data_IF_343829639252
#
_entry.id   IF_343829639252
#
_cell.length_a   1.000
_cell.length_b   1.000
_cell.length_c   1.000
_cell.angle_alpha   90.00
_cell.angle_beta   90.00
_cell.angle_gamma   90.00
#
_symmetry.space_group_name_H-M   'P 1'
#
loop_
_entity.id
_entity.type
_entity.pdbx_description
1 polymer ?
#
# COMPACT_ATOMS: atom_id res chain seq x y z
N UNK A 1 -6.84 -14.55 -15.92
CA UNK A 1 -6.13 -13.52 -16.72
C UNK A 1 -5.01 -12.93 -16.43
N UNK A 2 -3.56 -13.24 -16.68
CA UNK A 2 -2.36 -13.27 -15.95
C UNK A 2 -2.05 -11.37 -16.73
N UNK A 3 -2.25 -10.56 -15.56
CA UNK A 3 -1.67 -9.61 -15.80
C UNK A 3 -0.64 -9.09 -16.21
N UNK A 4 -0.45 -8.43 -17.52
CA UNK A 4 1.32 -8.48 -17.54
C UNK A 4 1.47 -7.63 -16.63
N UNK A 5 2.58 -7.57 -15.97
CA UNK A 5 3.01 -6.72 -15.18
C UNK A 5 3.75 -5.62 -15.95
N UNK A 6 3.22 -4.49 -16.23
CA UNK A 6 3.65 -3.58 -16.71
C UNK A 6 3.24 -2.28 -16.01
N UNK A 7 5.28 -1.88 -15.72
CA UNK A 7 5.71 -0.74 -14.79
C UNK A 7 5.29 0.35 -15.31
N UNK A 8 4.75 1.77 -14.83
CA UNK A 8 4.67 2.94 -15.17
C UNK A 8 2.97 2.78 -16.09
N UNK A 9 1.51 1.95 -16.73
CA UNK A 9 0.78 1.73 -16.26
C UNK A 9 -0.36 2.44 -15.52
N UNK A 10 -1.57 2.60 -15.93
CA UNK A 10 -2.73 2.20 -15.39
C UNK A 10 -3.68 1.23 -15.53
N UNK A 11 -4.54 1.33 -14.08
CA UNK A 11 -5.31 -0.56 -13.70
C UNK A 11 -6.33 0.20 -13.08
N UNK A 12 -7.36 -0.10 -13.58
CA UNK A 12 -8.82 -0.42 -12.89
C UNK A 12 -8.74 -0.77 -11.57
N UNK A 13 -9.31 0.33 -10.62
CA UNK A 13 -9.80 -0.02 -9.56
C UNK A 13 -11.39 0.35 -9.65
N UNK A 14 -12.60 -0.17 -8.48
CA UNK A 14 -13.40 0.03 -8.37
C UNK A 14 -14.08 0.45 -7.11
N UNK A 15 -15.00 1.28 -7.04
CA UNK A 15 -15.87 1.89 -6.03
C UNK A 15 -16.93 1.85 -5.91
N UNK A 16 -17.95 1.83 -4.64
CA UNK A 16 -19.49 1.71 -4.54
C UNK A 16 -19.94 2.79 -3.70
N UNK A 17 -20.51 3.81 -4.62
CA UNK A 17 -20.30 5.18 -3.88
C UNK A 17 -21.54 5.12 -2.42
N UNK A 18 -22.40 3.89 -2.86
CA UNK A 18 -23.46 3.60 -1.62
C UNK A 18 -22.56 2.95 -0.43
N UNK A 19 -21.35 2.38 -0.50
CA UNK A 19 -20.78 1.66 0.43
C UNK A 19 -19.41 3.05 0.68
N UNK A 20 -19.00 3.55 0.73
CA UNK A 20 -18.46 4.69 0.36
C UNK A 20 -16.91 4.02 0.63
N UNK A 21 -16.57 3.06 -0.04
CA UNK A 21 -15.43 2.32 -0.11
C UNK A 21 -14.99 1.36 -1.33
N UNK A 22 -13.65 1.07 -1.37
CA UNK A 22 -13.26 0.13 -2.46
C UNK A 22 -13.67 -1.24 -2.55
N UNK A 23 -13.72 -1.84 -3.85
CA UNK A 23 -14.81 -3.15 -4.24
C UNK A 23 -13.05 -3.93 -4.67
N UNK A 24 -13.11 -5.24 -3.86
CA UNK A 24 -12.44 -5.87 -4.56
C UNK A 24 -12.39 -6.91 -5.37
N UNK A 25 -13.80 -7.36 -5.91
CA UNK A 25 -14.59 -8.04 -6.60
C UNK A 25 -15.80 -7.47 -7.41
N UNK A 26 -15.79 -7.82 -8.35
CA UNK A 26 -16.95 -7.53 -9.47
C UNK A 26 -18.22 -7.13 -9.05
N UNK A 27 -18.68 -7.23 -8.01
CA UNK A 27 -19.90 -6.62 -7.44
C UNK A 27 -19.86 -6.35 -5.66
N UNK A 28 -20.81 -5.57 -5.89
CA UNK A 28 -20.67 -4.74 -3.51
C UNK A 28 -21.48 -6.07 -3.10
N UNK A 29 -21.54 -6.46 -2.28
CA UNK A 29 -22.32 -7.28 -1.43
C UNK A 29 -23.54 -6.48 -1.08
N UNK A 30 -23.57 -4.70 -1.20
CA UNK A 30 -24.99 -3.66 -0.94
C UNK A 30 -25.85 -3.95 -2.47
N UNK A 31 -25.57 -4.67 -3.27
CA UNK A 31 -26.42 -4.73 -4.59
C UNK A 31 -25.94 -3.40 -5.34
N UNK A 32 -26.02 -2.43 -5.01
CA UNK A 32 -25.42 -1.18 -5.78
C UNK A 32 -23.98 -1.28 -6.65
N UNK A 33 -24.49 -0.67 -8.05
CA UNK A 33 -23.51 -0.08 -9.16
C UNK A 33 -22.48 0.17 -8.42
N UNK A 34 -21.24 -0.20 -9.38
CA UNK A 34 -19.58 0.12 -9.02
C UNK A 34 -18.96 0.89 -10.07
N UNK A 35 -18.53 1.91 -9.84
CA UNK A 35 -17.61 2.77 -10.45
C UNK A 35 -16.54 2.31 -10.60
N UNK A 36 -15.80 2.50 -11.55
CA UNK A 36 -14.41 2.00 -12.09
C UNK A 36 -13.37 3.57 -12.24
N UNK A 37 -12.29 3.38 -11.65
CA UNK A 37 -11.54 4.44 -11.99
C UNK A 37 -10.31 4.13 -11.78
N UNK A 38 -9.16 5.10 -12.47
CA UNK A 38 -7.48 4.69 -12.66
C UNK A 38 -6.66 4.79 -11.94
N UNK A 39 -5.61 4.02 -11.33
CA UNK A 39 -4.63 4.04 -10.67
C UNK A 39 -3.19 3.68 -11.36
N UNK A 40 -2.15 4.08 -10.92
CA UNK A 40 -1.07 3.61 -10.88
C UNK A 40 -0.88 2.16 -10.91
N UNK A 41 -0.59 1.00 -11.80
CA UNK A 41 0.24 0.30 -11.97
C UNK A 41 1.29 -0.21 -10.86
N UNK A 42 1.67 -1.05 -9.78
CA UNK A 42 0.86 -2.34 -10.13
C UNK A 42 -0.23 -2.62 -9.39
N UNK A 43 -0.87 -1.48 -8.42
CA UNK A 43 -2.34 -1.78 -8.22
C UNK A 43 -2.23 -2.31 -6.87
N UNK A 44 -1.11 -2.09 -5.69
CA UNK A 44 -1.20 -3.02 -4.42
C UNK A 44 -1.22 -2.18 -3.64
N UNK A 45 -2.94 -1.57 -3.70
CA UNK A 45 -3.98 -1.00 -3.01
C UNK A 45 -3.91 -1.66 -1.77
N UNK A 46 -3.97 -0.79 -0.78
CA UNK A 46 -4.17 -0.73 0.80
C UNK A 46 -4.88 0.20 1.37
N UNK A 47 -5.49 -0.55 2.98
CA UNK A 47 -6.25 0.67 3.73
C UNK A 47 -5.18 2.10 3.89
N UNK A 48 -5.71 2.92 4.61
CA UNK A 48 -4.62 3.91 5.28
C UNK A 48 -5.08 3.77 6.46
N UNK A 49 -4.67 3.64 7.74
CA UNK A 49 -4.78 3.22 9.24
C UNK A 49 -4.29 3.65 9.76
N UNK A 50 -4.57 4.58 11.47
CA UNK A 50 -3.82 5.00 12.15
C UNK A 50 -3.15 6.58 11.97
N UNK A 51 -1.61 6.00 12.43
CA UNK A 51 -0.57 6.86 11.51
C UNK A 51 -0.80 7.44 10.21
N UNK A 52 -0.93 6.37 9.55
CA UNK A 52 -0.84 6.26 7.68
C UNK A 52 -1.98 7.14 7.38
N UNK A 53 -2.81 7.40 8.12
CA UNK A 53 -4.72 7.86 7.91
C UNK A 53 -4.04 9.33 8.50
N UNK A 54 -3.77 9.83 9.78
CA UNK A 54 -3.55 10.99 10.28
C UNK A 54 -2.16 12.00 9.30
N UNK A 55 -1.38 11.19 9.03
CA UNK A 55 -0.52 11.81 8.03
C UNK A 55 -1.29 12.36 6.58
N UNK A 56 -2.27 11.86 6.39
CA UNK A 56 -2.51 12.52 4.84
C UNK A 56 -3.29 13.60 5.83
N UNK A 57 -4.31 13.17 6.43
CA UNK A 57 -5.17 14.30 7.40
C UNK A 57 -4.74 15.89 7.66
N UNK A 58 -3.78 15.04 8.35
CA UNK A 58 -2.76 16.33 8.94
C UNK A 58 -2.01 17.36 7.14
N UNK A 59 -1.18 16.54 5.93
CA UNK A 59 -1.13 16.84 4.93
C UNK A 59 -2.07 17.57 4.44
N UNK A 60 -2.99 17.72 4.16
CA UNK A 60 -4.12 18.22 3.90
C UNK A 60 -4.54 19.51 4.62
N UNK A 61 -4.45 19.38 5.95
CA UNK A 61 -4.74 20.64 6.74
C UNK A 61 -3.92 21.49 6.77
N UNK A 62 -2.32 20.65 6.71
CA UNK A 62 -1.14 21.94 6.55
C UNK A 62 -1.63 22.84 5.09
N UNK A 63 -1.82 22.02 3.92
CA UNK A 63 -1.37 22.72 2.76
C UNK A 63 -3.07 23.45 2.47
N UNK A 64 -3.83 23.26 2.89
CA UNK A 64 -5.47 23.54 2.74
C UNK A 64 -6.29 24.11 3.65
N UNK A 65 -5.76 24.23 4.50
CA UNK A 65 -6.65 24.47 6.22
C UNK A 65 -7.70 23.66 6.39
N UNK A 66 -7.89 22.72 5.80
CA UNK A 66 -9.06 21.13 6.01
C UNK A 66 -8.51 20.20 5.50
N UNK A 67 -9.38 19.15 6.55
CA UNK A 67 -8.86 17.13 5.88
C UNK A 67 -9.81 17.12 4.90
N UNK A 68 -10.95 17.83 4.09
CA UNK A 68 -11.75 17.82 3.49
C UNK A 68 -12.73 16.79 3.52
N UNK A 69 -13.08 16.25 4.98
CA UNK A 69 -14.53 16.09 5.40
C UNK A 69 -13.57 14.41 5.30
N UNK A 70 -12.29 14.01 5.28
CA UNK A 70 -11.77 12.84 5.25
C UNK A 70 -11.78 11.98 6.71
N UNK A 71 -11.91 12.41 7.63
CA UNK A 71 -11.76 11.90 8.98
C UNK A 71 -12.66 10.43 8.89
N UNK A 72 -13.94 10.50 8.45
CA UNK A 72 -15.11 9.34 9.00
C UNK A 72 -14.61 8.89 7.51
N UNK A 73 -13.73 8.90 6.69
CA UNK A 73 -14.40 7.94 5.33
C UNK A 73 -13.07 6.99 5.24
N UNK A 74 -13.07 6.02 4.59
CA UNK A 74 -12.73 5.55 3.84
C UNK A 74 -11.60 5.65 2.69
N UNK A 75 -9.92 5.96 3.61
CA UNK A 75 -9.34 6.27 2.61
C UNK A 75 -7.94 5.19 2.35
N UNK A 76 -7.74 4.60 1.10
CA UNK A 76 -6.67 4.12 0.68
C UNK A 76 -5.52 4.73 0.04
N UNK A 77 -4.34 3.43 -0.13
CA UNK A 77 -3.14 3.76 -0.65
C UNK A 77 -2.52 3.16 -1.82
N UNK A 78 -2.14 3.29 -2.83
CA UNK A 78 -1.69 2.71 -3.85
C UNK A 78 -0.08 3.22 -4.14
N UNK A 79 0.79 2.20 -3.69
CA UNK A 79 1.97 2.28 -3.90
C UNK A 79 2.34 3.05 -5.26
N UNK A 80 3.02 3.96 -5.26
CA UNK A 80 3.29 4.35 -6.73
C UNK A 80 5.35 4.43 -6.80
N UNK A 81 5.92 4.58 -8.05
CA UNK A 81 7.80 4.88 -8.19
C UNK A 81 7.72 6.17 -7.39
N UNK A 82 9.05 6.10 -7.00
CA UNK A 82 9.55 7.23 -6.48
C UNK A 82 10.87 7.22 -5.75
N UNK A 83 11.42 7.96 -5.41
CA UNK A 83 13.41 8.23 -4.67
C UNK A 83 12.91 7.07 -3.40
N UNK A 84 12.21 7.60 -2.46
CA UNK A 84 11.17 6.62 -1.63
C UNK A 84 9.70 6.38 -1.47
N UNK A 85 9.26 6.51 -0.65
CA UNK A 85 8.03 6.21 0.09
C UNK A 85 7.00 7.27 -0.68
N UNK A 86 6.48 6.58 -1.62
CA UNK A 86 5.09 7.26 -2.61
C UNK A 86 3.87 6.47 -2.52
N UNK A 87 2.99 7.51 -2.31
CA UNK A 87 1.29 6.84 -2.47
C UNK A 87 0.55 7.59 -2.92
N UNK A 88 -0.12 7.20 -4.16
CA UNK A 88 -1.77 7.30 -4.55
C UNK A 88 -2.27 7.59 -3.07
N UNK A 89 -3.39 8.81 -2.85
CA UNK A 89 -4.40 8.79 -1.79
C UNK A 89 -5.31 8.61 -2.82
N UNK A 90 -6.39 7.73 -2.31
CA UNK A 90 -7.51 7.66 -2.62
C UNK A 90 -8.73 7.26 -2.12
N UNK A 91 -9.47 8.20 -2.09
CA UNK A 91 -10.67 8.80 -1.51
C UNK A 91 -11.93 8.74 -2.12
N UNK A 92 -13.34 8.73 -1.80
CA UNK A 92 -14.24 8.91 -2.67
C UNK A 92 -14.50 8.26 -4.29
N UNK A 93 -13.20 7.10 -4.30
CA UNK A 93 -13.43 6.15 -6.28
C UNK A 93 -12.79 7.34 -6.22
N UNK A 94 -11.52 8.23 -6.65
CA UNK A 94 -10.53 8.70 -6.93
C UNK A 94 -9.01 9.01 -6.16
N UNK A 95 -8.21 9.12 -7.57
CA UNK A 95 -7.41 9.95 -6.64
C UNK A 95 -7.17 10.85 -6.49
N UNK A 96 -7.21 11.58 -5.00
CA UNK A 96 -7.50 12.86 -4.40
C UNK A 96 -6.22 13.55 -4.59
N UNK A 97 -5.28 13.01 -4.30
CA UNK A 97 -3.37 13.00 -3.82
C UNK A 97 -2.61 12.30 -4.38
N UNK A 98 -0.97 12.48 -4.33
CA UNK A 98 -0.04 11.56 -3.83
C UNK A 98 0.75 12.39 -2.84
N UNK A 99 0.97 11.29 -1.96
CA UNK A 99 2.22 11.84 -0.38
C UNK A 99 3.49 11.22 -1.13
N UNK A 100 4.41 11.78 -0.62
CA UNK A 100 5.84 11.50 -1.00
C UNK A 100 6.71 11.98 0.37
N UNK A 101 7.63 11.07 0.46
CA UNK A 101 8.28 11.27 1.38
C UNK A 101 9.91 11.88 0.45
N UNK A 102 9.91 13.26 1.28
CA UNK A 102 11.24 14.16 0.19
C UNK A 102 12.58 13.77 1.08
N UNK A 103 13.55 13.07 0.73
CA UNK A 103 14.63 12.47 1.11
C UNK A 103 15.66 13.65 1.97
N UNK A 104 15.33 14.51 0.75
CA UNK A 104 16.66 15.71 0.73
C UNK A 104 15.89 16.87 2.26
N UNK A 105 14.43 16.90 2.39
CA UNK A 105 13.83 17.98 3.25
C UNK A 105 13.52 16.75 4.61
N UNK A 106 13.85 15.00 4.35
CA UNK A 106 13.12 14.68 5.33
C UNK A 106 11.73 14.98 5.81
N UNK A 107 10.90 15.26 5.14
CA UNK A 107 9.68 15.35 5.78
C UNK A 107 8.60 14.75 4.73
N UNK A 108 7.55 14.70 4.49
CA UNK A 108 6.69 14.34 3.80
C UNK A 108 5.63 15.06 2.96
N UNK A 109 5.42 15.22 1.82
CA UNK A 109 5.07 16.36 0.87
C UNK A 109 3.72 15.96 0.15
N UNK A 110 2.85 16.37 -0.19
CA UNK A 110 1.51 15.99 -0.55
C UNK A 110 1.43 17.24 -1.91
N UNK A 111 1.09 16.35 -2.90
CA UNK A 111 0.77 16.39 -4.60
C UNK A 111 -0.41 16.43 -4.78
N UNK A 112 -1.42 17.70 -4.80
CA UNK A 112 -3.00 17.40 -5.28
C UNK A 112 -2.96 17.19 -6.60
N UNK A 113 -4.22 16.28 -6.59
CA UNK A 113 -4.83 15.84 -7.93
C UNK A 113 -6.06 16.25 -8.20
N UNK A 114 -6.60 16.44 -9.38
CA UNK A 114 -7.45 17.20 -10.26
C UNK A 114 -8.99 16.57 -9.34
N UNK A 115 -9.39 15.26 -8.90
CA UNK A 115 -10.35 14.99 -8.02
C UNK A 115 -10.24 15.69 -6.38
N UNK A 116 -9.16 16.01 -5.77
CA UNK A 116 -8.88 16.33 -4.59
C UNK A 116 -8.94 17.92 -4.74
N UNK A 117 -8.68 18.58 -5.85
CA UNK A 117 -8.69 20.02 -6.43
C UNK A 117 -10.58 20.25 -6.31
N UNK A 118 -11.10 19.78 -6.78
CA UNK A 118 -12.53 19.35 -6.70
C UNK A 118 -13.19 19.18 -5.36
N UNK A 119 -12.77 18.33 -4.62
CA UNK A 119 -13.16 17.93 -3.20
C UNK A 119 -13.02 19.09 -2.47
N UNK A 120 -12.06 19.74 -2.87
CA UNK A 120 -11.34 21.11 -1.92
C UNK A 120 -11.73 22.05 -2.07
N UNK A 121 -12.28 22.68 -3.27
CA UNK A 121 -12.77 23.86 -3.76
C UNK A 121 -13.64 24.88 -2.92
N UNK A 122 -14.32 24.03 -2.24
CA UNK A 122 -15.28 24.71 -1.30
C UNK A 122 -15.08 24.78 0.04
N UNK A 123 -14.10 24.04 0.22
CA UNK A 123 -13.79 24.02 2.10
C UNK A 123 -11.89 24.53 2.20
N UNK A 124 -11.18 24.80 1.02
CA UNK A 124 -9.95 25.24 1.47
C UNK A 124 -9.91 26.92 1.74
N UNK A 125 -9.26 27.02 2.77
CA UNK A 125 -8.83 28.16 3.11
C UNK A 125 -7.73 29.16 3.45
N UNK A 126 -6.51 27.85 2.86
CA UNK A 126 -5.38 28.45 2.25
C UNK A 126 -4.77 27.26 1.06
N UNK A 127 -3.51 28.21 0.38
CA UNK A 127 -3.02 27.81 -0.65
C UNK A 127 -4.04 27.98 -2.06
N UNK A 128 -5.17 29.04 -1.87
CA UNK A 128 -5.84 28.87 -2.77
C UNK A 128 -5.56 30.10 -3.78
N UNK A 129 -5.32 29.96 -4.86
CA UNK A 129 -5.25 30.86 -6.01
C UNK A 129 -6.01 31.30 -7.26
N UNK A 130 -7.06 32.38 -7.18
CA UNK A 130 -7.88 32.59 -8.20
C UNK A 130 -7.32 33.77 -9.49
N UNK A 131 -7.26 32.90 -10.46
CA UNK A 131 -6.69 33.58 -11.32
C UNK A 131 -7.35 33.61 -12.65
N UNK A 132 -7.00 34.26 -13.85
CA UNK A 132 -7.62 34.87 -15.04
C UNK A 132 -6.59 35.29 -16.24
N UNK A 133 -7.69 35.77 -17.03
CA UNK A 133 -6.52 36.13 -18.57
C UNK A 133 -5.93 35.21 -19.47
N UNK A 134 -6.12 34.12 -19.40
CA UNK A 134 -5.63 33.15 -19.85
C UNK A 134 -6.61 32.02 -20.63
N UNK A 135 -5.97 31.67 -21.76
CA UNK A 135 -7.14 30.74 -22.76
C UNK A 135 -6.62 29.55 -23.66
N UNK A 136 -7.49 28.46 -23.84
CA UNK A 136 -6.62 27.44 -24.65
C UNK A 136 -6.16 26.33 -23.47
N UNK A 137 -4.98 25.87 -24.08
CA UNK A 137 -4.49 24.46 -22.89
C UNK A 137 -3.90 25.20 -21.94
N UNK A 138 -4.29 24.80 -20.80
CA UNK A 138 -3.27 25.23 -19.75
C UNK A 138 -2.24 24.47 -19.08
N UNK A 139 -2.72 23.06 -19.04
CA UNK A 139 -1.90 21.85 -18.48
C UNK A 139 -0.33 22.63 -18.85
N UNK A 140 0.46 21.85 -17.61
CA UNK A 140 1.65 22.71 -17.50
C UNK A 140 2.23 23.96 -18.15
N UNK A 141 1.61 25.16 -18.09
CA UNK A 141 1.91 26.22 -18.16
C UNK A 141 2.01 27.00 -16.70
N UNK A 142 3.10 27.69 -17.05
CA UNK A 142 3.19 28.64 -15.62
C UNK A 142 2.29 30.06 -15.78
N UNK A 143 2.19 30.71 -15.19
CA UNK A 143 1.08 31.74 -14.86
C UNK A 143 1.71 32.95 -13.94
N UNK A 144 1.82 34.20 -15.07
CA UNK A 144 2.33 35.86 -14.75
C UNK A 144 1.67 36.21 -13.24
N UNK A 145 2.01 36.57 -12.01
CA UNK A 145 1.85 36.96 -10.72
C UNK A 145 0.48 38.02 -11.42
N UNK A 146 0.71 38.76 -12.44
CA UNK A 146 -0.15 39.65 -13.02
C UNK A 146 -1.82 39.41 -13.27
N UNK A 147 -1.82 38.03 -13.63
CA UNK A 147 -2.91 36.99 -13.87
C UNK A 147 -3.45 36.90 -12.44
N UNK A 148 -3.66 37.44 -11.41
CA UNK A 148 -3.74 36.26 -9.95
C UNK A 148 -4.89 37.76 -9.68
N UNK A 149 -5.81 36.98 -9.12
CA UNK A 149 -7.40 37.78 -8.90
C UNK A 149 -7.40 37.59 -7.64
N UNK A 150 -7.20 36.56 -7.02
CA UNK A 150 -6.93 36.36 -5.64
C UNK A 150 -6.04 35.42 -4.93
N UNK A 151 -5.53 35.58 -3.83
CA UNK A 151 -4.71 34.54 -3.12
C UNK A 151 -5.26 34.15 -1.72
N UNK A 152 -5.17 33.09 -1.65
CA UNK A 152 -5.77 32.89 0.18
C UNK A 152 -5.06 32.60 1.03
N UNK A 153 -4.45 32.25 2.02
CA UNK A 153 -3.68 31.86 2.62
C UNK A 153 -1.98 32.79 2.63
N UNK A 154 -1.30 32.07 3.55
CA UNK A 154 -0.18 32.19 2.84
C UNK A 154 0.76 31.30 3.13
N UNK A 155 1.66 30.88 2.12
CA UNK A 155 2.26 29.87 2.00
C UNK A 155 3.86 30.03 1.11
N UNK A 156 4.89 29.18 0.98
CA UNK A 156 6.16 29.50 0.41
C UNK A 156 6.59 28.95 -1.33
N UNK A 157 7.13 29.03 -1.20
CA UNK A 157 7.88 28.41 -2.41
C UNK A 157 7.95 26.79 -2.66
N UNK A 158 7.22 26.13 -4.14
CA UNK A 158 7.10 24.79 -3.87
C UNK A 158 5.90 24.44 -3.62
N UNK A 159 4.94 25.40 -2.36
CA UNK A 159 3.69 24.77 -1.89
C UNK A 159 2.54 24.38 -3.10
N UNK A 160 2.01 23.30 -2.73
CA UNK A 160 1.00 22.52 -3.54
C UNK A 160 -0.40 23.41 -3.67
N UNK A 161 -1.21 23.91 -4.45
CA UNK A 161 -2.01 24.98 -4.87
C UNK A 161 -3.13 24.62 -5.05
N UNK A 162 -4.17 24.97 -4.81
CA UNK A 162 -5.47 24.99 -5.54
C UNK A 162 -5.47 25.84 -6.45
N UNK A 163 -5.80 25.73 -7.83
CA UNK A 163 -6.16 26.75 -8.40
C UNK A 163 -7.63 26.61 -9.10
N UNK A 164 -7.99 28.20 -8.80
CA UNK A 164 -9.30 28.33 -9.39
C UNK A 164 -9.60 29.13 -10.77
N UNK A 165 -10.35 28.99 -11.85
CA UNK A 165 -10.66 30.25 -13.17
C UNK A 165 -11.78 29.06 -13.66
N UNK A 166 -12.92 30.62 -13.36
CA UNK A 166 -14.01 30.57 -14.51
C UNK A 166 -14.56 29.36 -14.35
N UNK A 167 -14.95 28.92 -13.23
CA UNK A 167 -15.73 27.65 -13.20
C UNK A 167 -15.07 26.27 -12.86
N UNK A 168 -13.49 26.40 -13.19
CA UNK A 168 -12.48 25.50 -13.42
C UNK A 168 -11.81 24.68 -12.07
N UNK A 169 -11.41 24.27 -11.75
CA UNK A 169 -10.26 23.87 -10.90
C UNK A 169 -9.49 22.79 -11.08
N UNK A 170 -8.37 23.08 -10.55
CA UNK A 170 -7.20 21.65 -10.47
C UNK A 170 -6.09 22.36 -9.61
N UNK A 171 -4.96 21.32 -9.79
CA UNK A 171 -3.60 21.39 -8.87
C UNK A 171 -2.97 22.11 -9.14
N UNK A 172 -1.86 22.83 -8.60
CA UNK A 172 -0.70 23.92 -9.22
C UNK A 172 0.92 23.03 -8.04
N UNK A 173 1.79 24.48 -8.29
CA UNK A 173 2.67 24.45 -7.68
C UNK A 173 3.01 25.74 -7.70
N UNK A 174 3.32 26.21 -6.06
CA UNK A 174 3.97 27.53 -6.35
C UNK A 174 5.22 27.68 -6.95
N UNK A 175 5.82 29.13 -7.21
CA UNK A 175 7.25 28.97 -7.96
C UNK A 175 8.05 30.04 -7.13
N UNK A 176 7.18 31.18 -6.40
CA UNK A 176 7.09 31.82 -5.45
C UNK A 176 6.24 31.45 -4.07
N UNK A 177 6.58 32.23 -3.35
CA UNK A 177 6.17 32.73 -2.09
C UNK A 177 4.54 33.37 -2.34
N UNK A 178 3.64 33.08 -1.36
CA UNK A 178 2.34 34.12 -1.63
C UNK A 178 2.63 35.38 -1.37
N UNK A 179 3.93 35.66 -0.84
CA UNK A 179 4.03 37.41 -1.18
C UNK A 179 4.33 38.20 -1.97
N UNK A 180 5.44 37.58 -2.31
CA UNK A 180 6.04 38.03 -4.13
C UNK A 180 5.00 37.17 -5.14
N UNK A 181 3.96 36.87 -4.58
CA UNK A 181 3.08 35.95 -6.17
C UNK A 181 2.85 36.73 -7.08
N UNK A 182 2.18 38.29 -6.84
CA UNK A 182 1.36 39.21 -8.01
C UNK A 182 2.57 39.89 -8.61
N UNK A 183 4.05 39.53 -8.16
CA UNK A 183 4.57 40.78 -8.81
C UNK A 183 5.70 39.43 -10.13
N UNK A 184 5.59 38.35 -9.45
CA UNK A 184 6.58 37.34 -10.19
C UNK A 184 5.79 37.27 -11.75
N UNK A 185 7.10 36.97 -12.65
CA UNK A 185 6.94 37.00 -14.08
C UNK A 185 6.29 35.54 -14.24
N UNK A 186 6.45 34.18 -13.12
CA UNK A 186 6.40 33.24 -12.77
C UNK A 186 6.12 32.51 -11.34
N UNK A 187 4.85 33.00 -10.96
CA UNK A 187 4.67 33.02 -10.11
C UNK A 187 3.99 31.18 -9.60
N UNK A 188 3.10 30.91 -10.28
CA UNK A 188 3.21 29.02 -10.26
C UNK A 188 2.32 28.42 -11.78
N UNK A 189 2.91 26.82 -11.66
CA UNK A 189 2.75 25.77 -12.39
C UNK A 189 1.15 25.76 -12.07
N UNK A 190 0.63 25.33 -13.76
CA UNK A 190 -0.37 24.34 -13.49
C UNK A 190 0.20 23.44 -13.93
N UNK A 191 -0.55 21.98 -12.67
CA UNK A 191 -0.61 20.69 -13.16
C UNK A 191 -1.40 20.61 -14.02
N UNK A 192 -3.07 20.97 -13.64
CA UNK A 192 -3.94 20.64 -14.37
C UNK A 192 -5.10 21.15 -13.86
N UNK A 193 -6.14 21.69 -15.16
CA UNK A 193 -7.32 22.52 -14.80
C UNK A 193 -8.17 22.27 -15.45
N UNK A 194 -9.27 21.18 -15.02
CA UNK A 194 -10.63 20.98 -15.85
C UNK A 194 -12.14 21.44 -14.87
N UNK A 195 -13.31 21.81 -15.49
CA UNK A 195 -14.03 21.71 -15.46
C UNK A 195 -14.33 20.97 -14.61
N UNK A 196 -15.42 20.41 -13.16
CA UNK A 196 -16.06 20.20 -12.03
C UNK A 196 -16.86 18.93 -13.10
N UNK A 197 -16.53 18.04 -12.39
CA UNK A 197 -17.41 16.11 -12.59
C UNK A 197 -18.43 15.78 -11.87
N UNK A 198 -18.53 16.54 -10.46
CA UNK A 198 -19.31 16.06 -9.82
C UNK A 198 -19.30 15.41 -9.10
N UNK A 199 -18.11 14.96 -8.65
CA UNK A 199 -17.84 13.25 -8.14
C UNK A 199 -18.69 12.99 -7.01
N UNK A 200 -19.33 11.83 -6.74
CA UNK A 200 -19.75 11.51 -6.12
C UNK A 200 -19.10 11.84 -4.58
N UNK A 201 -19.51 12.20 -3.30
CA UNK A 201 -19.03 12.20 -1.71
C UNK A 201 -19.57 10.44 -1.18
N UNK A 202 -18.40 10.31 -0.81
CA UNK A 202 -18.92 8.86 -0.12
C UNK A 202 -19.53 9.02 1.36
N UNK A 203 -20.60 8.22 1.70
CA UNK A 203 -20.98 8.11 3.28
C UNK A 203 -19.96 7.69 4.16
N UNK A 204 -19.84 7.94 5.38
CA UNK A 204 -18.77 7.29 6.40
C UNK A 204 -18.64 5.80 5.69
N UNK A 205 -17.35 5.44 6.34
CA UNK A 205 -17.18 3.59 5.93
C UNK A 205 -16.27 3.54 6.46
N UNK A 206 -16.07 2.47 7.42
CA UNK A 206 -15.38 1.97 8.10
C UNK A 206 -14.96 0.45 8.27
N UNK A 207 -14.07 0.05 8.76
CA UNK A 207 -13.42 -1.52 8.63
C UNK A 207 -14.83 -2.51 8.34
N UNK A 208 -15.96 -2.70 9.07
CA UNK A 208 -17.21 -3.49 9.01
C UNK A 208 -17.56 -3.38 7.80
N UNK A 209 -17.41 -1.76 7.28
CA UNK A 209 -18.38 -1.76 5.54
C UNK A 209 -17.63 -2.42 4.68
N UNK A 210 -16.58 -1.92 4.75
CA UNK A 210 -14.92 -3.06 3.57
C UNK A 210 -15.67 -4.11 3.43
N UNK A 211 -15.36 -5.12 4.83
CA UNK A 211 -15.55 -6.20 4.36
C UNK A 211 -16.57 -6.75 4.01
N UNK A 212 -18.40 -5.55 4.79
CA UNK A 212 -19.70 -6.42 4.26
C UNK A 212 -19.73 -5.75 2.79
N UNK A 213 -19.15 -5.03 1.83
CA UNK A 213 -19.12 -5.16 0.68
C UNK A 213 -18.06 -6.22 -0.45
N UNK A 214 -16.92 -6.74 0.74
CA UNK A 214 -16.38 -7.71 0.10
C UNK A 214 -16.49 -8.92 0.34
N UNK A 215 -17.36 -9.43 0.89
CA UNK A 215 -17.74 -10.88 1.93
C UNK A 215 -17.54 -12.05 0.92
N UNK A 216 -18.09 -11.66 0.02
CA UNK A 216 -18.53 -12.47 -1.13
C UNK A 216 -16.51 -12.90 -1.88
N UNK A 217 -16.48 -11.93 -2.00
CA UNK A 217 -15.47 -11.86 -3.15
C UNK A 217 -14.26 -12.56 -1.82
N UNK A 218 -13.96 -12.26 -0.45
CA UNK A 218 -12.64 -12.60 0.54
C UNK A 218 -12.83 -13.85 0.16
N UNK A 219 -14.24 -14.33 0.65
CA UNK A 219 -14.46 -16.05 0.80
C UNK A 219 -14.07 -16.55 -0.34
N UNK A 220 -14.61 -16.20 -1.43
CA UNK A 220 -13.98 -16.77 -3.15
C UNK A 220 -12.67 -17.35 -3.11
N UNK A 221 -11.72 -15.82 -2.54
CA UNK A 221 -10.16 -15.90 -2.98
C UNK A 221 -10.08 -16.89 -1.78
N UNK A 222 -10.30 -17.00 -0.37
CA UNK A 222 -10.16 -17.82 0.51
C UNK A 222 -9.98 -19.47 0.13
N UNK A 223 -11.52 -19.52 -0.58
CA UNK A 223 -11.43 -21.27 -0.75
C UNK A 223 -10.48 -21.74 -1.95
N UNK A 224 -10.60 -20.94 -2.83
CA UNK A 224 -9.57 -20.68 -3.75
C UNK A 224 -8.08 -21.11 -3.13
N UNK A 225 -8.14 -20.58 -2.45
CA UNK A 225 -6.16 -20.65 -2.28
C UNK A 225 -5.98 -21.57 -1.27
N UNK A 226 -7.32 -21.97 -0.31
CA UNK A 226 -7.30 -23.21 0.50
C UNK A 226 -7.71 -24.36 -0.57
N UNK A 227 -7.95 -24.50 -1.44
CA UNK A 227 -8.09 -25.58 -2.26
C UNK A 227 -6.50 -26.03 -3.10
N UNK A 228 -6.39 -24.69 -3.49
CA UNK A 228 -5.22 -25.04 -3.79
C UNK A 228 -3.97 -25.78 -3.20
N UNK A 229 -3.57 -24.92 -1.52
CA UNK A 229 -3.19 -25.81 -0.97
C UNK A 229 -3.35 -27.34 -0.75
N UNK A 230 -4.78 -27.80 -0.86
CA UNK A 230 -5.48 -29.29 -0.28
C UNK A 230 -5.03 -29.98 -1.33
N UNK A 231 -5.07 -29.75 -2.92
CA UNK A 231 -4.99 -30.50 -3.80
C UNK A 231 -3.49 -30.71 -4.09
N UNK A 232 -2.41 -29.57 -3.87
CA UNK A 232 -1.04 -29.83 -3.79
C UNK A 232 -0.61 -30.69 -2.81
N UNK A 233 -1.26 -31.12 -1.23
CA UNK A 233 -0.91 -31.83 -0.13
C UNK A 233 -1.34 -33.01 -0.54
N UNK A 234 -2.20 -33.06 -0.97
CA UNK A 234 -3.08 -34.90 -0.84
C UNK A 234 -2.30 -35.84 -0.98
N UNK A 235 -1.72 -35.83 -1.89
CA UNK A 235 -0.69 -37.41 -1.88
C UNK A 235 0.92 -36.97 -1.36
N UNK A 236 1.00 -36.17 -0.95
CA UNK A 236 2.50 -35.69 0.16
C UNK A 236 2.59 -35.77 1.34
N UNK A 237 3.93 -37.07 1.56
CA UNK A 237 4.43 -37.21 2.87
C UNK A 237 5.11 -36.56 3.76
N UNK A 238 5.43 -35.27 2.82
CA UNK A 238 6.10 -34.11 3.68
C UNK A 238 5.35 -33.52 5.19
N UNK A 239 5.58 -33.34 6.05
CA UNK A 239 5.46 -32.41 6.93
C UNK A 239 5.20 -31.03 6.41
N UNK A 240 3.67 -30.20 6.60
CA UNK A 240 3.29 -28.95 6.24
C UNK A 240 3.38 -28.04 7.05
N UNK A 241 4.02 -27.29 7.15
CA UNK A 241 4.47 -25.83 7.67
C UNK A 241 4.20 -24.32 7.31
N UNK A 242 4.66 -23.40 8.08
CA UNK A 242 4.08 -22.16 7.64
C UNK A 242 5.55 -21.00 7.68
N UNK A 243 6.22 -20.45 6.93
CA UNK A 243 6.72 -19.78 7.45
C UNK A 243 6.04 -18.23 8.06
N UNK A 244 5.99 -17.86 9.41
CA UNK A 244 5.42 -17.16 10.33
C UNK A 244 5.95 -16.34 11.05
N UNK A 245 6.56 -14.75 10.16
CA UNK A 245 7.13 -13.93 10.19
C UNK A 245 6.64 -12.75 11.15
N UNK A 246 5.18 -13.30 11.18
CA UNK A 246 4.60 -11.89 12.36
C UNK A 246 3.62 -11.13 11.56
N UNK A 247 4.77 -10.58 10.24
CA UNK A 247 3.89 -9.85 9.26
C UNK A 247 2.21 -10.72 8.44
N UNK A 248 1.44 -9.10 7.67
CA UNK A 248 0.28 -9.01 7.63
C UNK A 248 -0.01 -10.51 6.66
N UNK A 249 0.93 -10.59 5.65
CA UNK A 249 1.07 -11.84 4.67
C UNK A 249 0.92 -13.04 5.03
N UNK A 250 2.40 -12.75 5.73
CA UNK A 250 2.59 -14.54 6.64
C UNK A 250 1.28 -14.69 7.87
N UNK A 251 0.48 -13.98 8.54
CA UNK A 251 -0.44 -13.89 9.22
C UNK A 251 -2.27 -14.24 8.14
N UNK A 252 -2.30 -13.78 6.89
CA UNK A 252 -3.37 -14.57 6.04
C UNK A 252 -2.94 -15.76 5.36
N UNK A 253 -1.55 -15.95 4.95
CA UNK A 253 -1.05 -17.05 4.76
C UNK A 253 -1.42 -18.39 5.33
N UNK A 254 -0.98 -18.12 7.07
CA UNK A 254 -1.05 -19.12 8.11
C UNK A 254 -2.91 -19.57 8.08
N UNK A 255 -3.33 -18.37 8.37
CA UNK A 255 -4.58 -18.13 7.86
C UNK A 255 -5.64 -19.25 7.08
N UNK A 256 -5.44 -19.27 6.30
CA UNK A 256 -5.46 -19.93 4.99
C UNK A 256 -5.28 -21.42 5.03
N UNK A 257 -3.90 -21.94 5.63
CA UNK A 257 -3.45 -22.79 5.94
C UNK A 257 -4.46 -23.62 7.39
N UNK A 258 -4.49 -23.08 8.12
CA UNK A 258 -5.60 -23.55 9.49
C UNK A 258 -7.06 -24.09 8.86
N UNK A 259 -7.32 -22.92 8.03
CA UNK A 259 -8.66 -23.93 7.44
C UNK A 259 -8.15 -25.51 6.65
N UNK A 260 -7.39 -25.53 6.51
CA UNK A 260 -6.96 -26.69 5.67
C UNK A 260 -6.05 -27.82 6.63
N UNK A 261 -5.39 -27.53 7.13
CA UNK A 261 -4.42 -28.26 8.52
C UNK A 261 -5.14 -27.76 9.57
N UNK A 262 -5.90 -28.55 10.58
CA UNK A 262 -5.63 -28.62 12.34
C UNK A 262 -3.96 -28.63 12.84
N UNK A 263 -3.60 -27.56 13.35
CA UNK A 263 -2.61 -27.71 14.53
C UNK A 263 -1.40 -27.38 13.29
N UNK A 264 -0.68 -26.32 12.32
CA UNK A 264 0.14 -26.11 11.54
C UNK A 264 1.51 -25.85 12.18
N UNK A 265 2.64 -26.29 11.67
CA UNK A 265 3.55 -26.05 12.53
C UNK A 265 4.81 -24.49 12.32
N UNK A 266 4.80 -24.15 12.40
CA UNK A 266 5.60 -22.70 12.44
C UNK A 266 6.88 -22.81 12.64
N UNK A 267 7.11 -22.06 11.47
CA UNK A 267 8.84 -21.66 11.17
C UNK A 267 9.17 -20.14 11.27
N UNK A 268 10.14 -19.50 12.21
CA UNK A 268 9.77 -18.75 12.37
C UNK A 268 11.78 -17.93 12.31
N UNK A 269 11.47 -17.33 11.75
CA UNK A 269 13.29 -16.78 11.43
C UNK A 269 13.77 -15.81 12.73
N UNK A 270 14.28 -15.38 13.41
CA UNK A 270 15.34 -14.64 14.18
C UNK A 270 16.64 -14.30 13.97
N UNK A 271 16.38 -13.08 13.24
CA UNK A 271 17.41 -12.24 12.72
C UNK A 271 18.39 -11.83 13.47
N UNK A 272 18.05 -11.49 15.22
CA UNK A 272 18.60 -11.03 16.08
C UNK A 272 18.84 -9.70 16.03
N UNK A 273 17.67 -9.01 14.44
CA UNK A 273 17.74 -7.50 14.38
C UNK A 273 16.36 -7.33 14.15
N UNK A 274 15.23 -8.27 14.63
CA UNK A 274 13.79 -7.77 14.92
C UNK A 274 13.38 -7.16 15.93
N UNK A 275 12.18 -6.25 15.65
CA UNK A 275 11.90 -5.68 16.48
C UNK A 275 11.59 -6.10 17.89
N UNK A 276 11.72 -6.09 19.03
CA UNK A 276 11.28 -6.98 20.29
C UNK A 276 9.68 -6.73 20.00
N UNK A 277 8.93 -6.05 19.16
CA UNK A 277 7.68 -6.47 19.63
C UNK A 277 7.27 -7.10 18.77
N UNK A 278 7.81 -7.48 17.53
CA UNK A 278 7.87 -8.88 16.49
C UNK A 278 7.87 -10.09 16.86
N UNK A 279 8.94 -10.38 18.03
CA UNK A 279 9.29 -11.15 18.77
C UNK A 279 8.35 -11.84 19.52
N UNK A 280 7.45 -10.70 20.10
CA UNK A 280 6.96 -10.49 21.64
C UNK A 280 5.56 -11.20 20.90
N UNK A 281 5.28 -10.54 19.79
CA UNK A 281 4.01 -10.67 18.89
C UNK A 281 4.09 -12.10 18.38
N UNK A 282 4.87 -12.67 17.91
CA UNK A 282 5.26 -14.11 17.67
C UNK A 282 4.99 -15.38 18.52
N UNK A 283 5.70 -15.31 19.56
CA UNK A 283 5.56 -15.79 21.08
C UNK A 283 4.37 -16.02 21.32
N UNK A 284 3.64 -14.89 21.82
CA UNK A 284 2.05 -14.58 21.86
C UNK A 284 0.82 -15.17 21.01
N UNK A 285 1.57 -15.25 19.93
CA UNK A 285 0.60 -15.90 19.04
C UNK A 285 0.45 -17.06 19.26
N UNK A 286 1.82 -17.15 18.81
CA UNK A 286 1.88 -19.27 19.42
C UNK A 286 1.29 -20.16 20.84
N UNK A 287 1.19 -19.22 21.06
CA UNK A 287 0.98 -19.48 22.86
C UNK A 287 -0.80 -19.60 23.03
N UNK A 288 -1.44 -18.54 22.06
CA UNK A 288 -2.26 -18.26 22.53
C UNK A 288 -3.36 -19.54 21.51
N UNK A 289 -2.59 -19.72 20.62
CA UNK A 289 -2.99 -21.12 19.01
C UNK A 289 -3.33 -22.27 19.49
N UNK A 290 -1.54 -22.14 20.78
CA UNK A 290 -1.24 -23.35 21.07
C UNK A 290 -0.85 -24.30 19.84
N UNK A 291 -0.02 -23.27 19.02
CA UNK A 291 1.05 -24.25 18.33
C UNK A 291 2.05 -24.32 18.26
N UNK A 292 2.87 -25.46 17.17
CA UNK A 292 4.17 -25.42 17.72
C UNK A 292 4.78 -24.76 16.54
N UNK A 293 5.75 -24.19 17.73
CA UNK A 293 7.24 -23.08 17.21
C UNK A 293 8.39 -23.84 16.71
N UNK A 294 9.03 -23.87 15.69
CA UNK A 294 10.66 -23.65 15.17
C UNK A 294 11.10 -22.62 14.88
N UNK A 295 11.98 -22.37 15.72
CA UNK A 295 13.00 -21.19 15.37
C UNK A 295 14.43 -21.27 15.33
N UNK A 296 14.25 -20.63 14.55
CA UNK A 296 16.02 -20.30 13.80
C UNK A 296 16.39 -18.96 14.01
N UNK A 297 17.50 -19.27 14.92
CA UNK A 297 18.34 -17.81 15.70
C UNK A 297 19.51 -17.56 14.81
N UNK A 298 19.69 -16.77 14.41
CA UNK A 298 21.17 -15.75 13.93
C UNK A 298 21.99 -14.97 15.37
N UNK A 299 21.31 -15.46 16.01
CA UNK A 299 22.29 -14.50 17.71
C UNK A 299 22.76 -13.04 17.06
N UNK A 300 23.59 -13.01 17.49
CA UNK A 300 24.75 -11.71 16.75
C UNK A 300 25.79 -12.08 15.59
N UNK A 301 25.10 -12.60 14.51
CA UNK A 301 25.91 -13.31 13.49
C UNK A 301 25.89 -12.07 12.60
N UNK A 302 24.62 -10.48 12.41
CA UNK A 302 24.86 -9.45 11.94
C UNK A 302 25.99 -9.11 12.74
N UNK A 303 25.97 -8.48 14.34
CA UNK A 303 27.11 -7.74 14.64
C UNK A 303 28.55 -8.36 14.71
N UNK A 304 28.43 -9.65 14.35
CA UNK A 304 29.96 -10.21 13.80
C UNK A 304 30.49 -9.66 12.91
N UNK A 305 29.47 -9.66 11.20
CA UNK A 305 29.67 -9.69 9.95
C UNK A 305 29.66 -8.21 9.54
N UNK A 306 28.77 -6.95 10.19
CA UNK A 306 28.92 -5.37 9.55
C UNK A 306 30.38 -5.31 9.84
N UNK A 307 31.23 -5.74 10.61
CA UNK A 307 32.28 -4.57 10.61
C UNK A 307 33.32 -5.01 9.66
N UNK A 308 33.44 -6.49 9.06
CA UNK A 308 33.98 -6.67 7.75
C UNK A 308 33.44 -6.63 6.54
N UNK A 309 32.00 -6.49 6.21
CA UNK A 309 30.97 -6.52 5.17
C UNK A 309 30.72 -4.92 5.05
N UNK A 310 30.92 -4.11 5.92
CA UNK A 310 29.89 -3.05 5.47
C UNK A 310 28.41 -3.30 6.37
N UNK A 311 27.89 -1.99 5.71
CA UNK A 311 26.03 -1.97 5.82
C UNK A 311 25.68 -2.97 4.42
N UNK A 312 24.67 -3.13 5.09
CA UNK A 312 24.23 -4.16 4.12
C UNK A 312 23.33 -3.40 3.13
N UNK A 313 23.25 -3.51 1.64
CA UNK A 313 22.73 -2.85 0.71
C UNK A 313 21.98 -3.58 -0.04
N UNK A 314 20.76 -3.03 -0.74
CA UNK A 314 19.84 -3.36 -2.01
C UNK A 314 20.50 -4.85 -2.86
N UNK A 315 21.54 -4.53 -3.25
CA UNK A 315 22.68 -5.44 -4.10
C UNK A 315 23.89 -5.83 -3.37
N UNK A 316 23.87 -5.70 -2.10
CA UNK A 316 25.06 -6.56 -0.90
C UNK A 316 24.05 -6.45 -0.26
N UNK A 317 23.22 -8.06 -0.38
CA UNK A 317 22.51 -8.64 0.48
C UNK A 317 22.94 -9.84 1.31
N UNK A 318 24.23 -9.56 1.48
CA UNK A 318 25.02 -10.68 3.00
C UNK A 318 24.34 -10.98 3.94
N UNK A 319 23.84 -10.08 4.67
CA UNK A 319 22.81 -10.56 5.81
C UNK A 319 22.12 -11.27 5.31
N UNK A 320 21.59 -11.30 4.44
CA UNK A 320 20.48 -12.41 4.26
C UNK A 320 20.65 -13.56 3.96
N UNK A 321 21.60 -13.77 3.55
CA UNK A 321 22.49 -15.32 3.68
C UNK A 321 22.66 -15.74 5.19
N UNK A 322 23.46 -14.58 6.07
CA UNK A 322 24.12 -15.45 7.35
C UNK A 322 22.84 -15.22 8.49
N UNK A 323 21.86 -14.31 8.61
CA UNK A 323 20.91 -14.19 9.78
C UNK A 323 19.93 -15.09 9.11
N UNK A 324 19.25 -15.17 7.74
CA UNK A 324 18.53 -15.52 7.56
C UNK A 324 18.46 -16.95 6.75
N UNK A 325 18.97 -17.26 5.89
CA UNK A 325 19.20 -18.28 5.12
C UNK A 325 20.07 -19.48 5.46
N UNK A 326 21.37 -19.31 6.01
CA UNK A 326 21.44 -20.00 7.09
C UNK A 326 20.95 -20.99 7.59
N UNK A 327 20.59 -19.89 8.74
CA UNK A 327 19.92 -19.92 10.35
C UNK A 327 18.77 -21.55 9.99
N UNK A 328 17.80 -20.85 8.87
CA UNK A 328 16.55 -21.63 8.24
C UNK A 328 16.98 -22.85 7.52
N UNK A 329 18.26 -22.95 7.09
CA UNK A 329 18.62 -24.14 6.44
C UNK A 329 19.26 -25.45 7.34
N UNK A 330 19.70 -24.88 8.69
CA UNK A 330 20.04 -25.77 9.65
C UNK A 330 18.87 -26.51 10.44
N UNK A 331 18.13 -25.62 10.51
CA UNK A 331 17.07 -25.99 11.54
C UNK A 331 16.40 -26.66 10.23
N UNK A 332 15.75 -26.99 9.16
CA UNK A 332 14.83 -27.53 8.42
C UNK A 332 15.68 -28.98 8.37
N UNK A 333 16.98 -28.89 8.19
CA UNK A 333 17.84 -30.20 8.03
C UNK A 333 17.80 -30.89 9.36
N UNK A 334 17.88 -30.51 10.42
CA UNK A 334 17.96 -30.76 11.51
C UNK A 334 16.17 -31.32 12.15
N UNK A 335 15.51 -30.66 11.62
CA UNK A 335 13.89 -31.02 12.23
C UNK A 335 13.01 -31.75 11.10
N UNK A 336 13.38 -31.10 10.01
CA UNK A 336 12.26 -31.63 9.37
C UNK A 336 13.58 -32.23 7.77
N UNK A 337 14.30 -33.28 8.18
CA UNK A 337 15.29 -34.11 7.63
C UNK A 337 15.12 -34.48 6.21
N UNK A 338 13.55 -35.34 5.48
CA UNK A 338 12.81 -35.71 4.72
C UNK A 338 12.10 -34.36 4.08
N UNK A 339 12.75 -33.19 4.25
CA UNK A 339 11.88 -31.80 3.78
C UNK A 339 10.63 -31.65 4.28
N UNK A 340 10.22 -30.27 3.51
CA UNK A 340 9.02 -29.88 4.41
C UNK A 340 8.34 -29.28 3.05
N UNK A 341 6.76 -28.88 3.42
CA UNK A 341 5.89 -28.22 2.26
C UNK A 341 5.71 -26.93 3.38
N UNK A 342 6.37 -25.82 2.92
CA UNK A 342 6.14 -24.64 3.38
C UNK A 342 5.20 -23.60 2.99
N UNK A 343 4.34 -23.15 3.82
CA UNK A 343 2.58 -22.07 3.57
C UNK A 343 3.63 -20.38 3.05
N UNK A 344 3.85 -19.61 2.62
CA UNK A 344 4.32 -18.73 2.91
C UNK A 344 3.43 -17.60 2.43
N UNK A 345 4.02 -16.35 2.59
CA UNK A 345 3.19 -14.69 2.35
C UNK A 345 3.58 -14.62 1.12
N UNK A 346 4.58 -14.91 0.11
CA UNK A 346 4.86 -13.66 -0.42
C UNK A 346 3.57 -13.69 -1.84
N UNK A 347 3.77 -12.17 -1.91
CA UNK A 347 2.85 -11.51 -3.29
C UNK A 347 3.83 -11.23 -4.19
N UNK A 348 3.07 -11.40 -5.73
CA UNK A 348 3.31 -10.81 -6.82
C UNK A 348 3.93 -9.24 -6.77
N UNK A 349 2.63 -8.50 -6.09
CA UNK A 349 2.65 -6.98 -6.40
C UNK A 349 3.59 -6.43 -5.41
N UNK A 350 4.47 -7.16 -4.52
CA UNK A 350 5.60 -6.46 -3.81
C UNK A 350 6.59 -5.94 -4.34
N UNK A 351 7.06 -6.96 -5.31
CA UNK A 351 8.57 -6.23 -6.32
C UNK A 351 8.30 -6.88 -7.37
N UNK A 352 9.44 -6.52 -8.70
CA UNK A 352 9.74 -7.17 -10.14
C UNK A 352 9.87 -8.28 -9.74
N UNK A 353 10.85 -8.79 -8.78
CA UNK A 353 11.38 -10.15 -8.77
C UNK A 353 10.32 -10.75 -8.09
N UNK A 354 9.09 -10.59 -7.05
CA UNK A 354 8.07 -11.39 -6.81
C UNK A 354 6.75 -11.70 -8.03
N UNK A 355 6.67 -10.82 -8.69
CA UNK A 355 6.08 -10.74 -10.18
C UNK A 355 6.09 -11.92 -10.78
N UNK A 356 7.22 -12.93 -10.64
CA UNK A 356 7.64 -13.78 -11.16
C UNK A 356 7.22 -15.21 -10.41
N UNK A 357 6.59 -15.18 -9.34
CA UNK A 357 6.54 -16.26 -8.20
C UNK A 357 5.67 -17.23 -8.63
N UNK A 358 5.62 -17.95 -9.22
CA UNK A 358 4.69 -19.98 -8.84
C UNK A 358 4.24 -19.64 -7.80
N UNK A 359 2.80 -20.48 -7.81
CA UNK A 359 2.18 -21.38 -6.95
C UNK A 359 3.44 -21.72 -6.20
N UNK A 360 3.56 -22.86 -6.71
CA UNK A 360 5.14 -23.61 -6.10
C UNK A 360 6.15 -22.92 -6.64
N UNK A 361 7.24 -22.94 -5.72
CA UNK A 361 9.03 -22.15 -5.50
C UNK A 361 9.85 -23.48 -5.24
N UNK A 362 10.76 -23.17 -5.07
CA UNK A 362 12.13 -24.29 -4.81
C UNK A 362 12.62 -23.02 -4.51
N UNK A 363 13.87 -22.79 -3.23
CA UNK A 363 15.16 -22.27 -3.07
C UNK A 363 16.23 -22.34 -2.82
N UNK A 364 17.43 -22.67 -3.83
CA UNK A 364 18.24 -23.57 -4.26
C UNK A 364 18.93 -23.43 -3.19
N UNK A 365 19.29 -22.52 -1.88
CA UNK A 365 19.73 -22.40 -0.62
C UNK A 365 19.03 -23.19 0.32
N UNK A 366 17.89 -23.65 0.36
CA UNK A 366 16.85 -24.23 1.32
C UNK A 366 16.64 -25.92 0.63
N UNK A 367 17.12 -26.80 0.19
CA UNK A 367 16.84 -27.30 -1.16
C UNK A 367 15.74 -28.54 -0.67
N UNK A 368 16.08 -28.31 1.30
CA UNK A 368 15.01 -29.48 1.48
C UNK A 368 13.64 -28.75 1.71
N UNK A 369 13.29 -27.86 1.57
CA UNK A 369 12.09 -26.55 1.75
C UNK A 369 11.05 -26.54 0.17
N UNK A 370 9.96 -27.02 0.49
CA UNK A 370 9.49 -26.79 -1.15
C UNK A 370 8.30 -25.56 -0.25
N UNK A 371 8.34 -24.53 -1.33
CA UNK A 371 7.15 -23.19 -0.89
C UNK A 371 5.70 -23.45 -1.65
N UNK A 372 5.28 -22.85 -0.68
CA UNK A 372 3.69 -22.37 -1.58
C UNK A 372 3.36 -21.41 -1.16
N UNK A 373 2.79 -20.34 -2.00
CA UNK A 373 2.34 -19.29 -2.14
C UNK A 373 0.81 -19.07 -2.62
N UNK A 374 0.20 -19.29 -1.57
CA UNK A 374 -1.14 -19.45 -1.75
C UNK A 374 -1.97 -17.69 -1.96
N UNK A 375 -1.35 -17.04 -1.33
CA UNK A 375 -2.32 -15.70 -1.35
C UNK A 375 -0.80 -15.04 -2.43
N UNK A 376 -0.32 -15.48 -3.30
CA UNK A 376 0.71 -14.78 -4.23
C UNK A 376 0.23 -13.66 -5.48
N UNK A 377 -1.11 -13.84 -5.58
CA UNK A 377 -2.46 -13.02 -6.52
C UNK A 377 -2.78 -11.92 -5.74
N UNK A 378 -2.86 -12.25 -4.30
CA UNK A 378 -3.84 -10.81 -3.79
C UNK A 378 -2.46 -9.36 -3.56
N UNK A 379 -3.67 -8.68 -3.63
CA UNK A 379 -3.72 -7.10 -3.38
C UNK A 379 -3.42 -7.05 -1.69
N UNK A 380 -2.87 -5.77 -1.54
CA UNK A 380 -2.68 -5.54 0.15
C UNK A 380 -3.89 -5.18 0.90
N UNK A 381 -4.79 -5.12 0.21
CA UNK A 381 -6.28 -4.66 0.21
C UNK A 381 -6.94 -6.27 0.65
N UNK A 382 -7.08 -7.07 0.05
CA UNK A 382 -7.68 -8.43 -0.04
C UNK A 382 -7.16 -9.15 1.51
N UNK A 383 -5.45 -8.99 1.49
CA UNK A 383 -4.35 -9.50 2.88
C UNK A 383 -5.23 -8.72 3.77
N UNK A 384 -5.55 -7.52 4.09
CA UNK A 384 -6.16 -7.11 5.01
C UNK A 384 -7.96 -7.18 5.55
N UNK A 385 -8.08 -6.79 4.44
CA UNK A 385 -10.11 -7.81 3.83
C UNK A 385 -10.26 -8.84 4.59
N UNK A 386 -9.27 -9.92 4.36
CA UNK A 386 -8.91 -11.15 4.61
C UNK A 386 -9.10 -11.55 6.38
N UNK A 387 -8.04 -10.60 6.92
CA UNK A 387 -7.00 -10.61 7.90
C UNK A 387 -8.72 -9.85 8.99
N UNK A 388 -9.52 -9.16 8.60
CA UNK A 388 -10.54 -8.10 9.66
C UNK A 388 -11.90 -9.20 9.78
N UNK A 389 -12.00 -9.97 8.46
CA UNK A 389 -12.83 -10.78 8.32
C UNK A 389 -12.82 -11.89 9.66
N UNK A 390 -11.61 -12.30 9.75
CA UNK A 390 -11.05 -13.15 10.37
C UNK A 390 -11.65 -12.74 12.00
#
# INVERSE_FOLDING_TARGET
>A
MVSNYIANSKTTARWCDRCGTLILGNACGCGSEIRSFQINSPGDVRPAMGKGKDLILALLKENFGTDGGLSDKAIFLNKIPGEDRSDEVIAHGEVIAVVRFEVELNRFSLELRQAGAELLKDMATTNVVVFGNMSGHLKGKSVPGANIREIRGEFEEGAPLLLIKGGKVGPGTAYVSSKEMRDAEKAFRIKDLNSLTNMPLSPDSDRKRFISANLAHLRSIESSAASDIRSFIKDKKQPVTSSFSGGKDSLAALGVLMKVKKDPELLFVDTGLEFPETVAYVDDFVKRHRLRLHRAEAGDAFWKNVGVFGPPAKDFRWCCKVCKLGPITDMIAKDFPKGTITIEGNRMLESFSRSKIGFVSKNPFVPNQTNLNPIRTWTSAEVWGYIWMR
#
